data_IF_781839706808
#
_entry.id   IF_781839706808
#
_cell.length_a   1.000
_cell.length_b   1.000
_cell.length_c   1.000
_cell.angle_alpha   90.00
_cell.angle_beta   90.00
_cell.angle_gamma   90.00
#
_symmetry.space_group_name_H-M   'P 1'
#
loop_
_entity.id
_entity.type
_entity.pdbx_description
1 polymer ?
#
# COMPACT_ATOMS: atom_id res chain seq x y z
N UNK A 1 -6.89 11.94 7.13
CA UNK A 1 -6.51 12.23 6.61
C UNK A 1 -4.90 12.08 5.68
N UNK A 2 -3.95 12.56 6.68
CA UNK A 2 -2.37 11.73 6.06
C UNK A 2 -2.28 10.55 5.30
N UNK A 3 -2.45 9.24 5.64
CA UNK A 3 -2.10 8.29 5.13
C UNK A 3 -2.93 8.49 3.32
N UNK A 4 -4.33 8.93 3.42
CA UNK A 4 -4.32 9.33 2.15
C UNK A 4 -3.51 10.09 1.41
N UNK A 5 -3.22 11.28 1.90
CA UNK A 5 -1.95 12.21 1.25
C UNK A 5 -0.75 11.38 0.12
N UNK A 6 -0.47 10.51 1.35
CA UNK A 6 0.73 9.30 0.94
C UNK A 6 0.59 8.91 0.11
N UNK A 7 -0.42 7.85 0.02
CA UNK A 7 -0.79 6.97 -1.37
C UNK A 7 -1.25 7.35 -2.14
N UNK A 8 -1.79 8.30 -1.96
CA UNK A 8 -2.49 9.12 -3.73
C UNK A 8 -0.97 9.81 -4.40
N UNK A 9 -0.02 10.89 -3.72
CA UNK A 9 1.35 11.19 -3.86
C UNK A 9 2.17 9.68 -4.58
N UNK A 10 2.02 8.54 -4.04
CA UNK A 10 2.61 6.96 -4.81
C UNK A 10 1.88 6.83 -6.03
N UNK A 11 0.30 6.97 -6.09
CA UNK A 11 -0.39 7.04 -6.94
C UNK A 11 -0.93 5.64 -6.89
N UNK A 12 -1.29 5.79 -5.53
CA UNK A 12 -2.30 4.09 -5.07
C UNK A 12 -3.55 4.83 -4.37
N UNK A 13 -4.46 3.91 -4.08
CA UNK A 13 -5.55 4.16 -4.03
C UNK A 13 -5.81 3.70 -2.52
N UNK A 14 -6.52 3.59 -1.56
CA UNK A 14 -7.16 3.58 -0.03
C UNK A 14 -8.64 4.04 0.04
N UNK A 15 -9.10 2.56 0.83
CA UNK A 15 -10.57 2.41 1.36
C UNK A 15 -10.67 1.84 2.49
N UNK A 16 -11.82 2.11 3.34
CA UNK A 16 -11.76 1.15 4.59
C UNK A 16 -13.41 0.89 4.26
N UNK A 17 -13.23 -0.69 5.04
CA UNK A 17 -14.76 -1.88 4.81
C UNK A 17 -14.64 -2.03 6.39
N UNK A 18 -15.88 -1.96 6.75
CA UNK A 18 -16.83 -2.14 8.49
C UNK A 18 -16.66 -3.88 7.78
N UNK A 19 -15.45 -4.68 8.75
CA UNK A 19 -15.35 -6.22 9.59
C UNK A 19 -16.48 -6.08 10.13
N UNK A 20 -17.21 -6.80 9.57
CA UNK A 20 -18.78 -7.26 10.59
C UNK A 20 -18.04 -7.84 11.91
N UNK A 21 -18.62 -7.39 12.95
CA UNK A 21 -18.23 -7.86 14.06
C UNK A 21 -16.59 -7.91 14.63
N UNK A 22 -15.69 -7.06 14.13
CA UNK A 22 -14.48 -6.77 14.87
C UNK A 22 -13.80 -5.56 14.25
N UNK A 23 -14.38 -4.73 13.63
CA UNK A 23 -14.19 -3.30 13.66
C UNK A 23 -13.40 -2.94 11.95
N UNK A 24 -12.49 -2.14 11.64
CA UNK A 24 -12.67 -1.79 10.21
C UNK A 24 -11.14 -2.15 9.67
N UNK A 25 -11.60 -2.58 8.30
CA UNK A 25 -10.53 -2.79 7.79
C UNK A 25 -10.03 -1.49 6.88
N UNK A 26 -8.64 -1.10 6.56
CA UNK A 26 -8.26 -0.04 6.11
C UNK A 26 -7.06 -0.88 5.00
N UNK A 27 -7.52 -0.84 3.60
CA UNK A 27 -6.97 -1.42 2.56
C UNK A 27 -6.20 -0.33 1.95
N UNK A 28 -5.20 -0.86 1.03
CA UNK A 28 -4.60 0.01 0.03
C UNK A 28 -3.69 -0.11 -1.32
N UNK A 29 -3.55 0.23 -2.43
CA UNK A 29 -2.44 -0.55 -3.31
C UNK A 29 -2.07 0.68 -3.63
N UNK A 30 -0.25 0.52 -4.05
CA UNK A 30 0.83 1.06 -4.52
C UNK A 30 0.62 0.43 -5.83
N UNK A 31 1.12 1.10 -7.34
CA UNK A 31 1.55 0.59 -8.28
C UNK A 31 3.34 -0.15 -8.06
N UNK A 32 3.55 -1.14 -8.39
CA UNK A 32 4.89 -1.51 -8.66
C UNK A 32 5.42 -1.08 -9.79
N UNK A 33 6.48 -0.04 -9.85
CA UNK A 33 7.71 -0.03 -10.76
C UNK A 33 8.73 -0.82 -10.60
N UNK A 34 9.03 -1.68 -11.76
CA UNK A 34 9.31 -2.74 -11.47
C UNK A 34 11.26 -2.61 -10.34
N UNK A 35 11.11 -3.02 -9.46
CA UNK A 35 12.01 -3.20 -8.86
C UNK A 35 13.41 -3.56 -9.22
N UNK A 36 14.28 -2.51 -9.39
CA UNK A 36 15.39 -2.94 -10.16
C UNK A 36 15.71 -4.15 -8.94
N UNK A 37 16.20 -5.67 -9.62
CA UNK A 37 16.47 -6.64 -9.00
C UNK A 37 17.87 -6.13 -7.80
N UNK A 38 17.53 -6.05 -6.51
CA UNK A 38 18.72 -6.00 -5.82
C UNK A 38 19.51 -7.11 -5.57
N UNK A 39 20.35 -6.81 -7.15
CA UNK A 39 21.83 -7.76 -7.39
C UNK A 39 22.86 -7.94 -6.16
N UNK A 40 22.72 -8.62 -5.41
CA UNK A 40 22.81 -8.90 -3.81
C UNK A 40 22.77 -10.22 -2.98
N UNK A 41 23.53 -11.41 -3.82
CA UNK A 41 23.86 -12.71 -3.03
C UNK A 41 24.59 -12.77 -3.42
N UNK A 42 25.98 -12.42 -3.23
CA UNK A 42 27.28 -13.48 -3.20
C UNK A 42 27.27 -14.04 -2.14
N UNK A 43 27.14 -15.45 -2.37
CA UNK A 43 27.65 -16.27 -1.01
C UNK A 43 28.74 -16.66 -2.04
#
# INVERSE_FOLDING_TARGET
AICRGIIKAHGGDIWVENAADIGAIVSFTIPLVKAKKVSGEKK
#
